data_IF_493698797225
#
_entry.id   IF_493698797225
#
_cell.length_a   1.000
_cell.length_b   1.000
_cell.length_c   1.000
_cell.angle_alpha   90.00
_cell.angle_beta   90.00
_cell.angle_gamma   90.00
#
_symmetry.space_group_name_H-M   'P 1'
#
loop_
_entity.id
_entity.type
_entity.pdbx_description
1 polymer ?
#
# COMPACT_ATOMS: atom_id res chain seq x y z
N UNK A 1 31.97 20.69 23.40
CA UNK A 1 31.91 19.48 22.63
C UNK A 1 30.85 18.43 23.05
N UNK A 2 31.09 18.03 24.10
CA UNK A 2 30.48 16.53 24.54
C UNK A 2 29.55 16.84 24.49
N UNK A 3 28.37 17.95 24.86
CA UNK A 3 27.24 18.54 24.54
C UNK A 3 26.72 18.21 23.47
N UNK A 4 26.74 19.06 22.62
CA UNK A 4 26.72 18.95 21.04
C UNK A 4 26.29 16.82 20.56
N UNK A 5 27.51 16.32 20.98
CA UNK A 5 27.42 15.13 20.36
C UNK A 5 26.27 14.51 21.05
N UNK A 6 26.15 14.68 22.26
CA UNK A 6 24.74 14.02 22.71
C UNK A 6 23.46 14.63 22.27
N UNK A 7 23.34 15.65 21.91
CA UNK A 7 21.99 15.96 21.44
C UNK A 7 21.96 16.10 19.96
N UNK A 8 23.50 15.45 19.50
CA UNK A 8 22.66 15.23 17.79
C UNK A 8 22.36 13.52 18.09
N UNK A 9 23.07 12.87 19.00
CA UNK A 9 23.06 11.49 19.02
C UNK A 9 21.34 11.60 19.25
N UNK A 10 20.37 12.03 20.57
CA UNK A 10 19.18 12.07 20.74
C UNK A 10 18.48 12.64 19.55
N UNK A 11 18.68 13.13 18.81
CA UNK A 11 17.97 13.46 17.48
C UNK A 11 17.94 12.85 16.35
N UNK A 12 19.03 12.27 16.35
CA UNK A 12 19.37 11.02 15.54
C UNK A 12 18.10 9.70 15.91
N UNK A 13 18.13 9.45 17.31
CA UNK A 13 17.72 8.72 18.38
C UNK A 13 16.22 8.77 17.82
N UNK A 14 15.77 10.07 17.55
CA UNK A 14 14.21 10.41 17.76
C UNK A 14 13.24 10.34 16.41
N UNK A 15 14.52 10.14 15.62
CA UNK A 15 13.90 10.63 14.17
C UNK A 15 14.13 8.71 13.68
N UNK A 16 14.81 7.99 13.99
CA UNK A 16 14.75 6.88 13.95
C UNK A 16 13.41 5.99 14.22
N UNK A 17 12.27 6.43 15.20
CA UNK A 17 11.13 6.03 15.99
C UNK A 17 10.14 6.42 14.92
N UNK A 18 10.27 7.06 13.90
CA UNK A 18 9.15 7.64 13.18
C UNK A 18 8.53 6.61 11.92
N UNK A 19 9.15 5.37 12.50
CA UNK A 19 8.36 4.38 11.08
C UNK A 19 6.63 3.89 11.33
N UNK A 20 6.09 4.51 10.81
CA UNK A 20 5.04 4.45 10.20
C UNK A 20 4.45 2.96 9.98
N UNK A 21 3.94 1.96 10.83
CA UNK A 21 4.01 1.10 10.29
C UNK A 21 2.13 0.89 9.27
N UNK A 22 2.32 0.51 8.55
CA UNK A 22 1.50 -0.14 7.35
C UNK A 22 0.34 -1.44 7.46
N UNK A 23 -0.47 -1.35 8.19
CA UNK A 23 -1.02 -2.81 8.69
C UNK A 23 -0.84 -3.58 7.29
N UNK A 24 -0.67 -4.68 7.67
CA UNK A 24 -0.76 -6.56 6.90
C UNK A 24 -1.60 -6.85 6.08
N UNK A 25 -2.67 -6.34 6.49
CA UNK A 25 -4.02 -6.65 6.70
C UNK A 25 -5.18 -5.82 5.51
N UNK A 26 -6.28 -6.36 5.06
CA UNK A 26 -7.08 -5.46 4.36
C UNK A 26 -7.35 -3.76 5.42
N UNK A 27 -6.94 -3.15 4.58
CA UNK A 27 -7.75 -1.69 4.71
C UNK A 27 -9.37 -1.62 4.90
N UNK A 28 -10.12 -2.53 4.21
CA UNK A 28 -11.44 -2.93 3.59
C UNK A 28 -12.02 -3.40 5.02
N UNK A 29 -13.17 -3.38 5.04
CA UNK A 29 -14.25 -3.71 6.41
C UNK A 29 -14.98 -4.87 5.14
N UNK A 30 -15.27 -5.98 5.71
CA UNK A 30 -16.41 -7.24 5.07
C UNK A 30 -16.96 -7.35 6.13
N UNK A 31 -18.38 -7.98 5.56
CA UNK A 31 -19.41 -8.19 6.59
C UNK A 31 -20.20 -9.57 6.36
N UNK A 32 -20.45 -10.73 7.04
CA UNK A 32 -21.06 -11.39 7.07
C UNK A 32 -22.08 -11.27 5.74
N UNK A 33 -22.44 -12.59 4.76
CA UNK A 33 -23.08 -12.53 4.19
C UNK A 33 -24.69 -12.68 4.61
N UNK A 34 -25.94 -12.98 3.93
CA UNK A 34 -27.14 -13.25 4.85
C UNK A 34 -26.67 -14.89 4.80
N UNK A 35 -27.43 -15.19 5.30
CA UNK A 35 -27.29 -16.91 5.89
C UNK A 35 -25.98 -17.09 6.14
N UNK A 36 -25.19 -16.53 6.63
CA UNK A 36 -23.85 -16.84 6.85
C UNK A 36 -23.08 -16.88 8.29
N UNK A 37 -22.75 -18.03 9.19
CA UNK A 37 -22.89 -17.27 10.14
C UNK A 37 -21.40 -17.00 10.91
N UNK A 38 -20.59 -16.52 11.87
CA UNK A 38 -19.81 -15.71 12.42
C UNK A 38 -18.31 -16.76 11.98
N UNK A 39 -18.33 -17.93 11.99
CA UNK A 39 -17.44 -19.19 12.02
C UNK A 39 -17.23 -19.36 10.14
N UNK A 40 -18.19 -19.18 9.54
CA UNK A 40 -17.81 -19.29 8.42
C UNK A 40 -17.16 -18.28 8.04
N UNK A 41 -17.68 -16.76 8.37
CA UNK A 41 -17.29 -15.66 8.04
C UNK A 41 -15.92 -16.13 7.96
N UNK A 42 -15.14 -16.06 9.44
CA UNK A 42 -13.75 -15.96 9.95
C UNK A 42 -13.04 -16.77 9.05
N UNK A 43 -13.55 -17.97 8.37
CA UNK A 43 -12.62 -19.08 7.75
C UNK A 43 -12.53 -18.70 6.07
N UNK A 44 -13.60 -17.95 5.58
CA UNK A 44 -13.83 -17.40 4.22
C UNK A 44 -12.48 -16.17 4.48
N UNK A 45 -12.92 -15.48 5.30
CA UNK A 45 -11.93 -14.28 5.69
C UNK A 45 -10.59 -14.53 5.83
N UNK A 46 -10.40 -15.35 6.20
CA UNK A 46 -8.72 -16.05 6.17
C UNK A 46 -8.27 -16.31 4.98
N UNK A 47 -9.21 -17.61 4.45
CA UNK A 47 -8.65 -17.85 3.01
C UNK A 47 -8.73 -16.72 2.13
N UNK A 48 -9.24 -15.80 1.75
CA UNK A 48 -9.21 -14.24 1.29
C UNK A 48 -8.01 -13.79 1.47
N UNK A 49 -7.89 -13.36 2.96
CA UNK A 49 -6.45 -13.24 3.04
C UNK A 49 -5.06 -13.69 2.71
N UNK A 50 -5.21 -15.28 2.39
CA UNK A 50 -4.30 -15.74 2.09
C UNK A 50 -4.05 -15.21 0.35
N UNK A 51 -5.46 -15.86 -0.33
CA UNK A 51 -5.61 -15.28 -1.67
C UNK A 51 -5.25 -13.96 -2.28
N UNK A 52 -5.34 -13.09 -1.38
CA UNK A 52 -4.82 -11.45 -1.55
C UNK A 52 -3.46 -11.52 -1.23
N UNK A 53 -2.72 -12.28 -0.58
CA UNK A 53 -1.52 -11.97 -0.34
C UNK A 53 -0.56 -12.83 -1.47
N UNK A 54 -1.08 -13.78 -1.73
CA UNK A 54 -0.50 -14.85 -2.99
C UNK A 54 -0.31 -13.87 -4.52
N UNK A 55 -1.99 -12.75 -3.83
CA UNK A 55 -2.17 -11.72 -5.70
C UNK A 55 -1.23 -10.76 -5.52
N UNK A 56 -0.23 -10.49 -4.65
CA UNK A 56 0.50 -9.62 -4.21
C UNK A 56 2.05 -10.01 -4.46
N UNK A 57 2.08 -11.33 -4.30
CA UNK A 57 3.38 -12.17 -4.62
C UNK A 57 3.94 -12.40 -3.20
N UNK A 58 3.18 -12.45 -2.38
CA UNK A 58 3.49 -12.78 -0.74
C UNK A 58 4.13 -11.35 -0.26
N UNK A 59 4.33 -9.98 -0.81
CA UNK A 59 5.09 -8.93 -0.16
C UNK A 59 3.48 -8.46 0.38
N UNK A 60 3.72 -8.09 1.60
CA UNK A 60 2.88 -6.98 2.72
C UNK A 60 3.23 -5.74 1.92
N UNK A 61 2.09 -4.92 2.24
CA UNK A 61 2.12 -3.07 1.68
C UNK A 61 3.42 -2.80 2.66
N UNK A 62 3.63 -3.21 3.37
CA UNK A 62 4.97 -2.93 4.35
C UNK A 62 5.98 -3.46 4.05
N UNK A 63 6.66 -4.61 3.59
CA UNK A 63 7.69 -4.87 3.16
C UNK A 63 7.73 -4.30 1.41
N UNK A 64 6.90 -4.17 0.95
CA UNK A 64 6.84 -3.17 -0.15
C UNK A 64 7.43 -1.56 -0.07
N UNK A 65 6.95 -0.67 0.81
CA UNK A 65 7.17 0.18 1.57
C UNK A 65 8.70 0.28 1.98
N UNK A 66 9.23 -0.82 2.83
CA UNK A 66 10.33 -0.52 3.59
C UNK A 66 11.70 -0.79 2.18
N UNK A 67 11.05 -1.93 1.39
CA UNK A 67 12.06 -2.30 0.12
C UNK A 67 12.46 -0.78 -0.51
N UNK A 68 11.50 -0.60 -0.81
CA UNK A 68 11.38 0.62 -1.96
C UNK A 68 12.32 2.04 -1.20
N UNK A 69 11.85 2.44 0.21
CA UNK A 69 12.23 3.36 0.92
C UNK A 69 14.18 3.10 1.02
N UNK A 70 14.60 1.97 1.41
CA UNK A 70 15.67 1.47 1.53
C UNK A 70 17.05 1.88 0.37
N UNK A 71 16.23 1.05 -0.69
CA UNK A 71 16.64 0.99 -1.77
C UNK A 71 17.11 2.82 -2.29
N UNK A 72 16.06 3.58 -2.29
CA UNK A 72 16.29 4.81 -2.34
C UNK A 72 17.44 5.44 -1.78
N UNK A 73 17.63 5.18 -0.44
CA UNK A 73 18.30 5.74 0.42
C UNK A 73 19.99 5.37 0.05
N UNK A 74 19.84 3.79 -0.13
CA UNK A 74 21.71 3.23 -0.30
C UNK A 74 21.80 3.88 -1.64
N UNK A 75 21.41 4.01 -2.92
CA UNK A 75 21.20 4.38 -3.63
C UNK A 75 21.80 6.44 -3.72
N UNK A 76 21.11 6.98 -3.25
CA UNK A 76 21.35 7.84 -2.84
C UNK A 76 22.84 8.35 -1.56
N UNK A 77 22.74 7.54 -0.56
CA UNK A 77 24.28 7.40 -0.12
C UNK A 77 25.23 6.92 -1.10
N UNK A 78 25.16 6.12 -1.77
CA UNK A 78 26.08 5.48 -2.49
C UNK A 78 26.81 6.73 -3.76
N UNK A 79 25.75 7.16 -4.60
CA UNK A 79 26.25 8.61 -4.96
C UNK A 79 26.41 9.54 -4.02
N UNK A 80 26.27 10.10 -3.31
CA UNK A 80 26.73 10.95 -2.62
C UNK A 80 28.12 11.17 -1.40
N UNK A 81 28.39 9.63 -1.26
CA UNK A 81 29.81 9.29 -1.20
C UNK A 81 30.73 9.47 -2.14
N UNK A 82 30.38 8.77 -3.45
CA UNK A 82 31.24 9.21 -4.71
C UNK A 82 31.21 10.11 -5.22
N UNK A 83 30.60 11.28 -4.83
CA UNK A 83 30.43 12.63 -5.19
C UNK A 83 31.23 13.21 -4.20
N UNK A 84 31.14 13.52 -3.20
CA UNK A 84 31.74 13.71 -2.17
C UNK A 84 33.31 13.32 -1.60
N UNK A 85 33.37 11.94 -2.04
CA UNK A 85 34.80 11.97 -2.00
C UNK A 85 35.59 12.79 -3.17
N UNK A 86 34.99 12.96 -4.54
CA UNK A 86 35.92 13.76 -5.12
C UNK A 86 36.21 14.76 -5.01
N UNK A 87 35.27 15.22 -4.36
CA UNK A 87 35.65 16.66 -4.16
C UNK A 87 36.27 16.76 -2.95
N UNK A 88 36.67 16.41 -2.14
CA UNK A 88 37.31 16.24 -0.74
C UNK A 88 38.44 15.85 -0.99
N UNK A 89 38.71 15.06 -2.15
CA UNK A 89 40.09 14.50 -2.96
C UNK A 89 40.50 15.50 -3.19
N UNK A 90 39.94 16.71 -3.71
CA UNK A 90 40.80 17.76 -4.20
C UNK A 90 41.89 18.45 -2.88
N UNK A 91 41.03 18.34 -1.85
CA UNK A 91 41.84 18.99 -0.88
C UNK A 91 42.56 18.30 0.23
N UNK A 92 42.62 17.01 -0.32
CA UNK A 92 43.17 15.68 0.13
C UNK A 92 42.54 15.09 1.27
N UNK A 93 41.47 15.00 1.63
CA UNK A 93 40.66 14.78 2.29
C UNK A 93 39.51 13.81 2.19
N UNK A 94 39.34 13.13 0.92
CA UNK A 94 38.89 12.08 0.56
C UNK A 94 37.55 11.30 1.46
N UNK A 95 38.27 10.72 2.37
CA UNK A 95 37.48 10.13 3.61
C UNK A 95 36.05 10.90 4.03
N UNK A 96 36.90 12.36 4.73
CA UNK A 96 35.62 12.98 5.18
C UNK A 96 34.38 13.58 4.11
N UNK A 97 35.20 13.96 3.11
CA UNK A 97 34.14 14.32 2.20
C UNK A 97 33.21 13.15 1.59
N UNK A 98 33.88 11.96 1.22
CA UNK A 98 32.99 10.31 0.97
C UNK A 98 31.73 10.46 2.79
N UNK A 99 32.72 10.30 3.61
CA UNK A 99 31.34 10.72 5.06
C UNK A 99 30.23 11.62 4.48
N UNK A 100 30.50 13.06 4.58
CA UNK A 100 29.95 13.97 4.42
C UNK A 100 28.46 13.40 2.82
N UNK A 101 28.87 13.46 2.55
CA UNK A 101 28.68 13.02 0.99
C UNK A 101 27.47 11.84 1.04
N UNK A 102 27.79 10.87 1.78
CA UNK A 102 27.00 9.74 2.32
C UNK A 102 26.17 10.32 3.34
N UNK A 103 26.58 10.91 3.95
CA UNK A 103 24.89 11.24 4.70
C UNK A 103 24.14 12.66 4.16
N UNK A 104 24.25 12.98 3.04
CA UNK A 104 23.90 14.53 2.74
C UNK A 104 22.91 13.64 1.83
N UNK A 105 23.66 12.57 0.82
CA UNK A 105 23.21 11.55 0.01
C UNK A 105 21.36 10.66 0.78
N UNK A 106 21.73 10.25 2.36
CA UNK A 106 21.27 9.22 2.50
C UNK A 106 19.64 10.61 2.92
N UNK A 107 19.61 11.48 3.63
CA UNK A 107 18.75 12.46 3.64
C UNK A 107 18.33 12.67 2.12
N UNK A 108 19.36 13.50 1.02
CA UNK A 108 18.37 13.49 0.12
C UNK A 108 17.88 11.96 -0.67
N UNK A 109 18.01 11.39 -0.69
CA UNK A 109 17.56 9.96 -1.30
C UNK A 109 16.64 9.66 0.34
N UNK A 110 16.51 9.45 1.53
CA UNK A 110 15.66 9.43 2.17
C UNK A 110 14.44 10.02 1.97
N UNK A 111 14.30 11.82 1.58
CA UNK A 111 13.27 12.13 1.86
C UNK A 111 12.42 11.63 0.26
N UNK A 112 13.16 11.59 -0.83
CA UNK A 112 12.37 10.80 -2.25
C UNK A 112 11.87 9.56 -1.99
N UNK A 113 13.35 8.68 -1.16
CA UNK A 113 13.09 7.25 -0.31
C UNK A 113 11.39 7.45 0.26
N UNK A 114 11.32 8.31 1.01
CA UNK A 114 9.34 8.27 1.89
C UNK A 114 8.43 8.24 0.84
N UNK A 115 8.77 9.31 -0.33
CA UNK A 115 7.26 9.46 -1.13
C UNK A 115 7.48 7.72 -1.98
N UNK A 116 8.56 7.32 -2.71
CA UNK A 116 8.33 6.29 -2.95
C UNK A 116 7.60 5.08 -2.06
N UNK A 117 8.77 4.82 -0.84
CA UNK A 117 7.84 4.10 -0.31
C UNK A 117 6.36 3.74 -0.14
N UNK A 118 5.77 5.29 -0.32
CA UNK A 118 4.69 5.62 0.24
C UNK A 118 3.44 5.04 -0.63
N UNK A 119 4.49 5.55 -2.51
CA UNK A 119 3.48 4.71 -3.28
C UNK A 119 3.38 3.60 -3.68
N UNK A 120 4.67 3.23 -3.15
CA UNK A 120 4.56 1.54 -3.25
C UNK A 120 4.10 0.54 -2.78
N UNK A 121 4.04 1.24 -1.28
CA UNK A 121 3.14 0.10 -0.02
C UNK A 121 1.45 0.72 -0.54
N UNK A 122 0.73 2.00 -1.27
CA UNK A 122 -0.48 2.07 -1.66
C UNK A 122 -0.90 1.17 -2.81
N UNK A 123 0.25 1.29 -3.79
CA UNK A 123 -0.52 0.24 -4.84
C UNK A 123 -0.65 -0.80 -4.20
N UNK A 124 0.33 -1.74 -3.51
CA UNK A 124 0.35 -3.12 -3.24
C UNK A 124 -0.85 -3.26 -2.21
N UNK A 125 -0.96 -2.13 -1.49
CA UNK A 125 -2.72 -2.40 -0.41
C UNK A 125 -3.73 -2.34 -1.58
N UNK A 126 -3.96 -1.38 -2.39
CA UNK A 126 -4.61 -1.55 -2.85
C UNK A 126 -4.88 -2.57 -3.95
N UNK A 127 -4.10 -3.59 -4.92
CA UNK A 127 -4.02 -4.53 -5.41
C UNK A 127 -4.47 -5.25 -3.94
N UNK A 128 -4.04 -5.86 -3.01
CA UNK A 128 -4.30 -6.83 -1.84
C UNK A 128 -6.18 -6.10 -1.85
N UNK A 129 -6.32 -5.65 -1.55
CA UNK A 129 -7.77 -4.84 -1.36
C UNK A 129 -8.83 -5.35 -2.12
N UNK A 130 -8.26 -5.10 -3.22
CA UNK A 130 -9.07 -5.69 -4.56
C UNK A 130 -9.41 -7.35 -4.87
N UNK A 131 -8.09 -7.48 -4.42
CA UNK A 131 -8.27 -9.23 -4.18
C UNK A 131 -9.22 -10.14 -3.21
N UNK A 132 -8.49 -9.14 -2.33
CA UNK A 132 -9.46 -9.86 -0.62
C UNK A 132 -10.92 -9.39 -0.85
N UNK A 133 -11.44 -8.04 -1.43
CA UNK A 133 -13.11 -7.97 -1.78
C UNK A 133 -13.43 -8.83 -2.70
N UNK A 134 -13.02 -8.94 -3.57
CA UNK A 134 -13.30 -10.05 -4.71
C UNK A 134 -13.50 -11.14 -4.36
N UNK A 135 -12.18 -11.71 -3.73
CA UNK A 135 -12.82 -13.19 -3.03
C UNK A 135 -14.22 -13.43 -1.87
N UNK A 136 -13.72 -12.31 -1.31
CA UNK A 136 -14.92 -12.28 -0.10
C UNK A 136 -16.88 -12.01 -0.82
N UNK A 137 -16.62 -11.18 -1.81
CA UNK A 137 -18.06 -11.19 -2.46
C UNK A 137 -18.27 -12.40 -3.32
N UNK A 138 -17.21 -13.00 -3.41
CA UNK A 138 -17.14 -14.57 -4.14
C UNK A 138 -17.59 -15.35 -3.16
N UNK A 139 -17.55 -15.36 -2.17
CA UNK A 139 -17.79 -15.98 -1.14
C UNK A 139 -19.22 -15.49 -0.80
N UNK A 140 -20.12 -14.73 -1.10
CA UNK A 140 -21.50 -14.03 -0.84
C UNK A 140 -21.24 -13.10 0.53
N UNK A 141 -20.21 -12.77 0.80
CA UNK A 141 -20.41 -12.13 1.85
C UNK A 141 -20.60 -10.23 1.65
N UNK A 142 -20.75 -9.65 2.73
CA UNK A 142 -21.06 -8.01 1.88
C UNK A 142 -19.73 -7.27 2.22
N UNK A 143 -19.28 -7.02 0.90
CA UNK A 143 -18.44 -6.03 0.83
C UNK A 143 -18.27 -4.27 0.32
N UNK A 144 -17.42 -3.53 0.83
CA UNK A 144 -17.80 -2.01 -0.04
C UNK A 144 -17.26 -1.64 -1.63
N UNK A 145 -18.44 -1.89 -2.55
CA UNK A 145 -18.25 -1.35 -3.61
C UNK A 145 -18.46 0.48 -3.72
N UNK A 146 -17.23 0.97 -4.01
CA UNK A 146 -17.68 2.00 -4.40
C UNK A 146 -18.21 3.14 -3.10
N UNK A 147 -17.81 2.49 -2.00
CA UNK A 147 -18.33 3.19 -0.36
C UNK A 147 -19.18 2.69 -0.17
N UNK A 148 -20.03 1.91 -0.74
CA UNK A 148 -21.52 1.49 -0.84
C UNK A 148 -21.31 -0.40 0.09
N UNK A 149 -21.75 -1.10 0.67
CA UNK A 149 -21.63 -2.22 1.18
C UNK A 149 -22.74 -3.03 0.27
N UNK A 150 -22.36 -4.10 -0.97
CA UNK A 150 -23.25 -5.01 -1.55
C UNK A 150 -22.77 -6.29 -0.89
N UNK A 151 -24.10 -6.92 -1.23
CA UNK A 151 -23.74 -8.52 -1.65
C UNK A 151 -23.89 -9.02 -2.76
N UNK A 152 -23.44 -10.38 -3.11
CA UNK A 152 -23.65 -10.75 -4.09
C UNK A 152 -24.98 -11.29 -4.20
N UNK A 153 -25.45 -10.17 -5.86
CA UNK A 153 -26.80 -10.82 -5.69
C UNK A 153 -27.52 -12.01 -5.94
N UNK A 154 -26.41 -12.62 -6.85
CA UNK A 154 -26.75 -14.48 -6.90
C UNK A 154 -27.25 -15.40 -6.19
N UNK A 155 -26.70 -14.92 -4.71
CA UNK A 155 -27.08 -15.66 -3.34
C UNK A 155 -28.36 -15.65 -2.55
N UNK A 156 -28.72 -13.99 -3.19
CA UNK A 156 -30.48 -13.33 -2.64
C UNK A 156 -31.47 -14.26 -3.51
N UNK A 157 -31.44 -15.47 -3.24
CA UNK A 157 -32.63 -16.27 -3.42
C UNK A 157 -33.85 -15.49 -3.12
N UNK A 158 -34.93 -15.64 -4.20
CA UNK A 158 -36.12 -14.47 -3.81
C UNK A 158 -36.32 -13.97 -2.96
N UNK A 159 -36.02 -12.48 -2.74
CA UNK A 159 -36.48 -11.23 -2.19
C UNK A 159 -36.20 -9.96 -2.88
N UNK A 160 -36.06 -10.49 -4.29
CA UNK A 160 -36.33 -9.59 -5.01
C UNK A 160 -37.47 -9.21 -6.01
N UNK A 161 -38.09 -9.75 -6.12
CA UNK A 161 -39.54 -10.27 -6.55
C UNK A 161 -40.67 -8.61 -6.66
N UNK A 162 -40.50 -8.65 -5.59
CA UNK A 162 -40.90 -7.05 -5.07
C UNK A 162 -40.60 -5.80 -5.48
N UNK A 163 -39.12 -5.82 -5.86
CA UNK A 163 -38.77 -4.83 -6.91
C UNK A 163 -39.08 -4.30 -8.00
N UNK A 164 -40.19 -3.54 -8.05
CA UNK A 164 -40.73 -2.94 -9.34
C UNK A 164 -39.27 -2.52 -10.04
N UNK A 165 -38.49 -3.23 -10.90
CA UNK A 165 -37.70 -2.85 -11.81
C UNK A 165 -38.31 -1.77 -12.84
N UNK A 166 -37.95 -0.36 -12.83
CA UNK A 166 -38.62 0.27 -13.95
C UNK A 166 -38.49 0.27 -15.24
N UNK A 167 -39.41 -0.40 -16.05
CA UNK A 167 -38.72 -0.72 -17.43
C UNK A 167 -38.12 0.09 -17.90
N UNK A 168 -36.64 0.03 -18.50
CA UNK A 168 -35.83 0.15 -19.69
C UNK A 168 -36.44 1.43 -20.46
N UNK A 169 -35.85 2.10 -20.39
CA UNK A 169 -35.94 3.77 -21.38
C UNK A 169 -36.70 3.06 -22.92
N UNK A 170 -37.13 3.82 -23.39
CA UNK A 170 -37.40 3.47 -25.00
C UNK A 170 -36.42 3.46 -25.43
N UNK A 171 -36.24 2.17 -26.26
CA UNK A 171 -35.03 2.01 -26.98
C UNK A 171 -34.62 3.69 -28.43
N UNK A 172 -33.91 4.22 -28.68
CA UNK A 172 -33.54 4.78 -30.06
C UNK A 172 -34.71 4.59 -31.08
N UNK A 173 -35.28 5.49 -31.28
CA UNK A 173 -35.77 4.65 -33.03
C UNK A 173 -34.39 4.55 -34.16
N UNK A 174 -34.99 3.49 -34.51
CA UNK A 174 -34.79 2.94 -35.56
C UNK A 174 -34.23 3.80 -36.66
N UNK A 175 -32.81 4.19 -37.59
CA UNK A 175 -32.45 5.27 -38.28
C UNK A 175 -33.45 5.09 -39.77
N UNK A 176 -34.15 6.10 -40.45
CA UNK A 176 -34.83 6.11 -41.55
C UNK A 176 -34.44 5.36 -42.66
N UNK A 177 -35.32 4.49 -43.42
CA UNK A 177 -34.50 3.80 -44.63
C UNK A 177 -33.74 4.33 -45.71
N UNK A 178 -32.82 4.24 -46.07
CA UNK A 178 -32.20 5.01 -47.38
C UNK A 178 -33.32 4.65 -48.62
#
# INVERSE_FOLDING_TARGET
MFTIHRLLALLVATLLTACASIPSGPSVMALPGSGKNFDQFRHDDYQCKQFANEQVGGVTPNQASLTSGATTAAIGAGLGAAAGALIGAGSGHAGSGAAIGAGVGLLGGGLIGTSNAGVSGRITQHRYDNSYVQCMYAQGHRVPVRGQIVENPARIGNSYQNLSIPPPPPGNPSPPPN
#
